data_IF_848475483696
#
_entry.id   IF_848475483696
#
_cell.length_a   1.000
_cell.length_b   1.000
_cell.length_c   1.000
_cell.angle_alpha   90.00
_cell.angle_beta   90.00
_cell.angle_gamma   90.00
#
_symmetry.space_group_name_H-M   'P 1'
#
loop_
_entity.id
_entity.type
_entity.pdbx_description
1 polymer ?
#
# COMPACT_ATOMS: atom_id res chain seq x y z
N UNK A 1 -23.36 -23.12 -3.93
CA UNK A 1 -23.03 -22.57 -2.89
C UNK A 1 -24.45 -21.49 -2.64
N UNK A 2 -25.43 -21.57 -1.99
CA UNK A 2 -26.40 -20.33 -1.73
C UNK A 2 -25.70 -19.80 -0.38
N UNK A 3 -24.70 -18.14 -0.63
CA UNK A 3 -24.47 -17.46 0.36
C UNK A 3 -25.85 -17.19 1.15
N UNK A 4 -25.69 -17.37 2.41
CA UNK A 4 -26.91 -16.92 3.39
C UNK A 4 -27.08 -15.51 3.40
N UNK A 5 -27.93 -14.69 3.21
CA UNK A 5 -28.37 -13.67 3.38
C UNK A 5 -28.08 -12.50 4.90
N UNK A 6 -27.94 -13.80 5.66
CA UNK A 6 -27.07 -13.51 7.43
C UNK A 6 -25.27 -13.46 6.90
N UNK A 7 -25.13 -13.98 6.30
CA UNK A 7 -23.82 -13.32 5.94
C UNK A 7 -23.51 -12.08 4.99
N UNK A 8 -24.47 -11.82 4.22
CA UNK A 8 -24.41 -10.90 3.14
C UNK A 8 -24.74 -9.43 3.86
N UNK A 9 -25.59 -9.92 5.23
CA UNK A 9 -25.95 -8.47 5.83
C UNK A 9 -24.66 -7.98 6.48
N UNK A 10 -23.88 -9.45 6.93
CA UNK A 10 -23.02 -9.26 7.91
C UNK A 10 -21.54 -8.52 7.44
N UNK A 11 -21.43 -8.98 5.85
CA UNK A 11 -20.32 -8.36 5.35
C UNK A 11 -20.63 -6.98 5.06
N UNK A 12 -21.98 -6.52 5.06
CA UNK A 12 -22.37 -5.28 4.80
C UNK A 12 -22.47 -4.31 5.49
N UNK A 13 -22.54 -4.52 7.08
CA UNK A 13 -21.89 -3.95 8.09
C UNK A 13 -20.43 -3.46 8.38
N UNK A 14 -19.83 -4.83 8.03
CA UNK A 14 -17.94 -4.15 8.16
C UNK A 14 -17.52 -3.58 7.12
N UNK A 15 -18.15 -3.42 5.75
CA UNK A 15 -17.72 -2.81 5.18
C UNK A 15 -18.08 -1.54 5.20
N UNK A 16 -19.57 -1.12 5.44
CA UNK A 16 -20.22 0.33 6.03
C UNK A 16 -18.96 0.44 7.69
N UNK A 17 -18.68 -0.24 8.31
CA UNK A 17 -17.35 0.04 9.71
C UNK A 17 -16.26 0.51 9.00
N UNK A 18 -15.61 -0.20 8.03
CA UNK A 18 -14.14 -0.01 7.48
C UNK A 18 -14.27 1.66 6.73
N UNK A 19 -15.31 1.72 6.33
CA UNK A 19 -15.20 2.84 5.09
C UNK A 19 -15.66 4.14 6.24
N UNK A 20 -16.45 3.76 7.69
CA UNK A 20 -16.77 4.84 8.55
C UNK A 20 -15.09 5.36 9.30
N UNK A 21 -14.56 4.11 9.37
CA UNK A 21 -13.04 4.66 9.82
C UNK A 21 -12.23 5.10 9.01
N UNK A 22 -12.28 4.61 8.03
CA UNK A 22 -11.71 5.05 6.45
C UNK A 22 -11.50 6.67 6.78
N UNK A 23 -13.00 7.20 6.97
CA UNK A 23 -12.99 8.82 6.91
C UNK A 23 -12.94 9.36 7.67
N UNK A 24 -12.81 8.61 8.90
CA UNK A 24 -12.20 9.12 10.25
C UNK A 24 -10.76 9.51 10.46
N UNK A 25 -10.03 8.44 10.03
CA UNK A 25 -8.71 8.29 9.90
C UNK A 25 -7.77 9.39 9.49
N UNK A 26 -8.30 9.48 8.20
CA UNK A 26 -7.68 11.05 7.39
C UNK A 26 -8.38 12.41 8.12
N UNK A 27 -9.12 12.59 9.16
CA UNK A 27 -9.00 13.47 9.34
C UNK A 27 -7.87 13.59 10.44
N UNK A 28 -7.77 13.25 11.44
CA UNK A 28 -6.22 13.02 12.45
C UNK A 28 -6.66 14.17 13.38
N UNK A 29 -7.89 14.40 13.95
CA UNK A 29 -8.43 15.55 15.15
C UNK A 29 -8.23 15.21 16.48
N UNK A 30 -9.11 14.42 16.41
CA UNK A 30 -9.51 13.95 17.49
C UNK A 30 -8.80 12.31 18.09
N UNK A 31 -9.05 11.74 19.10
CA UNK A 31 -7.88 10.90 19.84
C UNK A 31 -9.05 9.34 18.95
N UNK A 32 -9.94 9.13 18.73
CA UNK A 32 -11.12 7.96 17.76
C UNK A 32 -10.53 8.44 16.80
N UNK A 33 -10.10 9.51 15.26
CA UNK A 33 -9.48 9.83 14.48
C UNK A 33 -8.13 8.81 14.28
N UNK A 34 -7.21 9.36 15.19
CA UNK A 34 -5.73 8.32 15.60
C UNK A 34 -5.77 6.68 15.94
N UNK A 35 -7.20 6.58 16.22
CA UNK A 35 -7.03 5.04 17.09
C UNK A 35 -7.35 4.64 15.59
N UNK A 36 -8.40 5.40 14.83
CA UNK A 36 -8.84 4.52 13.47
C UNK A 36 -7.38 4.68 12.51
N UNK A 37 -7.17 5.85 12.51
CA UNK A 37 -5.56 5.42 11.70
C UNK A 37 -4.65 4.42 12.25
N UNK A 38 -4.34 4.62 13.54
CA UNK A 38 -3.33 3.61 13.90
C UNK A 38 -3.94 1.64 13.43
N UNK A 39 -5.31 1.80 13.79
CA UNK A 39 -5.93 0.77 13.16
C UNK A 39 -5.96 0.14 11.58
N UNK A 40 -5.86 1.35 10.63
CA UNK A 40 -5.80 1.20 9.29
C UNK A 40 -4.40 0.71 8.70
N UNK A 41 -3.21 1.77 9.85
CA UNK A 41 -1.80 1.51 9.29
C UNK A 41 -1.79 -0.04 9.76
N UNK A 42 -1.59 -0.45 10.60
CA UNK A 42 -1.70 -1.57 11.22
C UNK A 42 -2.17 -3.06 10.35
N UNK A 43 -3.01 -2.33 10.20
CA UNK A 43 -4.68 -3.62 9.05
C UNK A 43 -3.42 -3.40 7.73
N UNK A 44 -3.36 -2.49 6.87
CA UNK A 44 -2.77 -2.15 5.52
C UNK A 44 -1.13 -2.13 5.42
N UNK A 45 -0.13 -1.90 6.91
CA UNK A 45 1.15 -2.13 6.51
C UNK A 45 1.38 -3.19 6.16
N UNK A 46 2.17 -3.64 5.22
CA UNK A 46 3.02 -4.99 4.91
C UNK A 46 4.73 -4.84 5.49
N UNK A 47 4.64 -6.18 6.01
CA UNK A 47 6.30 -6.08 6.47
C UNK A 47 7.16 -5.47 4.84
N UNK A 48 8.35 -5.08 5.68
CA UNK A 48 8.80 -4.77 4.17
C UNK A 48 9.45 -5.88 3.64
N UNK A 49 9.44 -6.76 4.14
CA UNK A 49 10.25 -8.60 3.71
C UNK A 49 9.02 -8.82 3.01
N UNK A 50 7.66 -8.58 3.01
CA UNK A 50 6.79 -9.38 2.27
C UNK A 50 6.19 -8.11 1.13
N UNK A 51 7.37 -6.68 1.10
CA UNK A 51 6.41 -5.87 0.23
C UNK A 51 7.56 -5.99 -1.20
N UNK A 52 6.89 -6.73 -1.93
CA UNK A 52 7.60 -6.58 -3.29
C UNK A 52 8.04 -5.48 -3.95
N UNK A 53 7.71 -4.10 -3.60
CA UNK A 53 8.18 -2.85 -4.12
C UNK A 53 9.39 -2.34 -3.61
N UNK A 54 9.59 -2.95 -2.29
CA UNK A 54 10.88 -2.83 -1.37
C UNK A 54 11.99 -4.25 -1.20
N UNK A 55 11.86 -4.90 -2.48
CA UNK A 55 12.79 -6.20 -2.45
C UNK A 55 14.28 -5.43 -2.82
N UNK A 56 15.57 -5.99 -1.97
CA UNK A 56 16.46 -5.12 -2.44
C UNK A 56 16.70 -5.51 -4.18
N UNK A 57 16.48 -6.20 -4.91
CA UNK A 57 16.52 -6.29 -5.95
C UNK A 57 16.27 -4.55 -6.68
N UNK A 58 14.70 -3.84 -6.35
CA UNK A 58 13.97 -3.16 -7.05
C UNK A 58 14.63 -2.12 -6.10
N UNK A 59 15.26 -1.88 -5.07
CA UNK A 59 16.36 -0.66 -4.19
C UNK A 59 17.10 -0.65 -4.57
N UNK A 60 17.44 -1.54 -4.93
CA UNK A 60 19.29 -1.12 -5.56
C UNK A 60 19.28 -1.56 -7.24
N UNK A 61 18.14 -1.09 -7.69
CA UNK A 61 18.05 -0.67 -9.17
C UNK A 61 18.44 0.44 -9.36
N UNK A 62 19.50 0.84 -9.09
CA UNK A 62 20.24 1.94 -10.03
C UNK A 62 20.12 2.53 -11.49
N UNK A 63 18.79 2.78 -11.59
CA UNK A 63 18.81 2.92 -13.03
C UNK A 63 19.40 3.09 -14.07
N UNK A 64 19.51 3.08 -15.32
CA UNK A 64 20.63 3.72 -15.88
C UNK A 64 20.69 4.88 -16.97
N UNK A 65 21.51 6.01 -16.13
CA UNK A 65 21.06 7.23 -16.92
C UNK A 65 21.25 7.08 -18.64
N UNK A 66 20.42 7.79 -18.89
CA UNK A 66 20.06 7.14 -20.65
C UNK A 66 21.00 8.14 -21.18
N UNK A 67 21.59 8.84 -21.03
CA UNK A 67 22.67 9.58 -21.64
C UNK A 67 23.98 8.87 -21.65
N UNK A 68 23.82 8.13 -20.31
CA UNK A 68 25.35 7.03 -20.12
C UNK A 68 25.28 5.50 -21.34
N UNK A 69 23.70 5.30 -20.92
CA UNK A 69 23.38 4.05 -21.86
C UNK A 69 23.82 4.50 -23.77
N UNK A 70 23.59 5.68 -24.01
CA UNK A 70 23.28 6.06 -25.51
C UNK A 70 24.49 6.51 -25.75
N UNK A 71 25.73 6.95 -25.00
CA UNK A 71 27.52 6.88 -25.44
C UNK A 71 27.84 5.65 -25.10
N UNK A 72 27.50 4.89 -24.54
CA UNK A 72 27.92 3.22 -24.65
C UNK A 72 27.38 2.79 -25.52
N UNK A 73 26.48 2.84 -26.21
CA UNK A 73 25.60 2.14 -27.50
C UNK A 73 26.60 2.82 -28.48
N UNK A 74 26.99 4.10 -28.56
CA UNK A 74 27.82 4.36 -29.44
C UNK A 74 29.27 4.38 -29.69
N UNK A 75 29.96 2.93 -28.89
CA UNK A 75 30.91 2.99 -28.33
C UNK A 75 32.13 3.66 -27.72
N UNK A 76 31.69 4.82 -26.99
CA UNK A 76 32.24 6.26 -26.16
C UNK A 76 32.83 5.46 -25.19
N UNK A 77 34.00 5.18 -24.83
CA UNK A 77 34.65 4.32 -23.37
C UNK A 77 34.71 5.84 -22.28
N UNK A 78 34.38 5.14 -21.25
CA UNK A 78 33.97 5.80 -20.23
C UNK A 78 34.94 6.91 -19.92
#
# INVERSE_FOLDING_TARGET
>A
MSVSDKDIRKKERSARLMVWMAARSSRNQTFIDRLCRALIVRATTVAPEDDFMRDPLIDNDEGFDPDELDRYQRGETA
#
